data_IF_864198541536
#
_entry.id   IF_864198541536
#
_cell.length_a   1.000
_cell.length_b   1.000
_cell.length_c   1.000
_cell.angle_alpha   90.00
_cell.angle_beta   90.00
_cell.angle_gamma   90.00
#
_symmetry.space_group_name_H-M   'P 1'
#
loop_
_entity.id
_entity.type
_entity.pdbx_description
1 polymer ?
#
# COMPACT_ATOMS: atom_id res chain seq x y z
N UNK A 1 -18.06 -0.79 19.13
CA UNK A 1 -17.23 -0.12 18.01
C UNK A 1 -15.73 -0.53 18.50
N UNK A 2 -15.46 -0.37 19.48
CA UNK A 2 -14.03 -0.41 19.45
C UNK A 2 -12.98 -1.37 19.57
N UNK A 3 -13.87 -2.59 19.78
CA UNK A 3 -13.39 -3.94 19.28
C UNK A 3 -13.23 -4.12 17.43
N UNK A 4 -13.96 -3.49 16.71
CA UNK A 4 -14.01 -3.61 15.21
C UNK A 4 -13.06 -2.52 15.25
N UNK A 5 -12.67 -1.29 15.66
CA UNK A 5 -11.82 -0.64 15.51
C UNK A 5 -10.36 -1.59 15.75
N UNK A 6 -10.24 -2.17 16.77
CA UNK A 6 -8.75 -2.83 17.14
C UNK A 6 -8.73 -3.52 15.77
N UNK A 7 -10.36 -4.98 15.64
CA UNK A 7 -9.64 -5.55 14.16
C UNK A 7 -9.17 -4.27 12.85
N UNK A 8 -9.78 -2.98 12.62
CA UNK A 8 -8.98 -2.26 11.66
C UNK A 8 -7.68 -1.89 12.37
N UNK A 9 -6.98 -1.75 13.14
CA UNK A 9 -5.87 -1.88 13.09
C UNK A 9 -4.62 -3.16 13.15
N UNK A 10 -5.37 -4.18 13.40
CA UNK A 10 -4.91 -5.43 13.10
C UNK A 10 -5.02 -5.33 11.59
N UNK A 11 -5.59 -4.67 10.84
CA UNK A 11 -5.40 -4.99 9.46
C UNK A 11 -6.22 -6.41 9.10
N UNK A 12 -7.24 -6.74 10.27
CA UNK A 12 -8.46 -7.90 9.84
C UNK A 12 -9.69 -7.58 9.39
N UNK A 13 -9.26 -6.88 7.99
CA UNK A 13 -10.43 -5.76 8.08
C UNK A 13 -11.95 -6.60 7.43
N UNK A 14 -11.78 -8.65 7.37
CA UNK A 14 -13.40 -8.67 6.98
C UNK A 14 -14.25 -8.89 8.45
N UNK A 15 -13.15 -9.03 9.36
CA UNK A 15 -13.78 -9.01 10.65
C UNK A 15 -14.01 -7.97 11.42
N UNK A 16 -13.60 -6.93 11.10
CA UNK A 16 -13.38 -5.62 11.35
C UNK A 16 -14.97 -5.21 10.74
N UNK A 17 -15.24 -5.57 9.49
CA UNK A 17 -16.70 -5.16 8.92
C UNK A 17 -17.88 -5.91 9.14
N UNK A 18 -17.73 -7.15 9.54
CA UNK A 18 -18.42 -8.03 10.46
C UNK A 18 -18.74 -7.23 11.85
N UNK A 19 -18.25 -6.82 12.81
CA UNK A 19 -18.42 -6.60 13.70
C UNK A 19 -19.39 -4.85 13.42
N UNK A 20 -18.95 -3.73 12.46
CA UNK A 20 -19.53 -2.75 12.23
C UNK A 20 -20.76 -3.01 11.77
N UNK A 21 -21.27 -4.32 10.82
CA UNK A 21 -22.46 -4.32 10.45
C UNK A 21 -23.20 -4.87 11.36
N UNK A 22 -22.58 -5.43 12.65
CA UNK A 22 -23.40 -6.56 13.63
C UNK A 22 -24.22 -5.04 14.40
N UNK A 23 -22.80 -3.90 14.66
CA UNK A 23 -23.09 -2.36 15.62
C UNK A 23 -24.07 -1.87 14.80
N UNK A 24 -24.24 -1.79 13.51
CA UNK A 24 -24.73 -1.31 12.19
C UNK A 24 -26.37 -1.58 12.47
N UNK A 25 -26.84 -2.70 12.83
CA UNK A 25 -28.03 -3.40 12.76
C UNK A 25 -28.91 -3.51 14.25
N UNK A 26 -27.62 -3.79 15.31
CA UNK A 26 -27.85 -3.69 16.55
C UNK A 26 -28.48 -2.26 17.79
N UNK A 27 -27.14 -1.13 17.06
CA UNK A 27 -27.63 -0.08 17.75
C UNK A 27 -27.52 0.94 16.69
N UNK A 28 -28.19 1.04 15.55
CA UNK A 28 -28.54 2.03 14.45
C UNK A 28 -28.10 3.23 14.74
N UNK A 29 -28.40 4.13 16.35
CA UNK A 29 -27.77 5.33 16.39
C UNK A 29 -26.52 5.62 16.63
N UNK A 30 -25.64 4.67 16.53
CA UNK A 30 -24.28 4.56 17.00
C UNK A 30 -23.42 4.79 15.62
N UNK A 31 -22.36 5.41 15.72
CA UNK A 31 -21.50 6.34 14.46
C UNK A 31 -20.45 6.49 15.22
N UNK A 32 -19.75 5.83 16.34
CA UNK A 32 -18.13 5.55 16.87
C UNK A 32 -17.47 4.54 15.74
N UNK A 33 -16.47 5.39 15.51
CA UNK A 33 -15.61 4.74 14.24
C UNK A 33 -16.15 4.25 12.99
N UNK A 34 -16.71 5.37 12.29
CA UNK A 34 -17.44 4.69 10.76
C UNK A 34 -16.45 5.40 9.67
N UNK A 35 -15.32 6.37 10.55
CA UNK A 35 -14.48 7.06 9.57
C UNK A 35 -13.75 5.78 9.17
N UNK A 36 -12.78 4.81 10.42
CA UNK A 36 -12.73 3.61 10.08
C UNK A 36 -13.37 2.34 9.16
N UNK A 37 -14.56 2.25 9.68
CA UNK A 37 -15.44 1.42 8.61
C UNK A 37 -15.32 2.13 7.24
N UNK A 38 -15.61 3.21 6.79
CA UNK A 38 -15.65 4.06 5.67
C UNK A 38 -13.90 3.81 4.67
N UNK A 39 -13.06 3.72 5.59
CA UNK A 39 -11.87 3.93 5.25
C UNK A 39 -11.48 1.99 4.82
N UNK A 40 -11.83 1.57 5.60
CA UNK A 40 -11.99 -0.15 4.84
C UNK A 40 -13.20 -0.31 3.61
N UNK A 41 -13.80 0.18 3.65
CA UNK A 41 -14.88 0.21 2.22
C UNK A 41 -13.74 0.71 1.36
N UNK A 42 -13.33 1.83 1.34
CA UNK A 42 -12.20 2.82 0.45
C UNK A 42 -11.26 1.55 0.23
N UNK A 43 -10.46 1.08 1.29
CA UNK A 43 -9.67 -0.23 0.24
C UNK A 43 -10.25 -1.30 -0.44
N UNK A 44 -11.36 -1.87 0.01
CA UNK A 44 -11.48 -3.09 -0.59
C UNK A 44 -12.44 -2.64 -1.88
N UNK A 45 -12.47 -1.29 -1.95
CA UNK A 45 -13.04 -0.83 -3.23
C UNK A 45 -14.73 -0.63 -3.38
N UNK A 46 -15.13 -1.01 -2.44
CA UNK A 46 -16.54 -1.68 -1.82
C UNK A 46 -17.44 0.07 -2.32
N UNK A 47 -17.88 0.44 -3.27
CA UNK A 47 -18.71 1.63 -4.08
C UNK A 47 -19.67 1.48 -3.18
N UNK A 48 -20.30 0.50 -3.47
CA UNK A 48 -21.84 -0.02 -2.67
C UNK A 48 -22.56 0.17 -1.33
N UNK A 49 -21.32 -0.68 -0.86
CA UNK A 49 -21.54 -0.48 0.78
C UNK A 49 -21.47 0.75 1.62
N UNK A 50 -20.16 1.70 0.82
CA UNK A 50 -19.73 3.07 1.07
C UNK A 50 -21.10 4.08 1.24
N UNK A 51 -21.60 3.81 -0.24
CA UNK A 51 -22.26 4.57 -1.02
C UNK A 51 -24.02 4.41 0.27
N UNK A 52 -24.05 3.21 1.00
CA UNK A 52 -25.84 2.54 1.78
C UNK A 52 -24.90 3.30 2.90
N UNK A 53 -23.51 3.50 3.36
CA UNK A 53 -22.86 3.62 4.54
C UNK A 53 -23.11 5.59 4.73
N UNK A 54 -22.93 6.39 3.58
CA UNK A 54 -23.00 7.45 3.03
C UNK A 54 -24.32 7.66 3.54
N UNK A 55 -25.57 7.42 2.98
CA UNK A 55 -26.67 7.90 2.79
C UNK A 55 -26.86 7.53 4.33
N UNK A 56 -26.76 6.54 5.35
CA UNK A 56 -27.09 6.63 6.92
C UNK A 56 -26.44 7.26 7.60
N UNK A 57 -24.89 7.53 7.38
CA UNK A 57 -24.63 8.47 8.17
C UNK A 57 -25.08 10.19 8.24
N UNK A 58 -25.46 10.45 6.50
CA UNK A 58 -26.16 11.68 6.52
C UNK A 58 -27.46 12.01 7.35
N UNK A 59 -28.22 10.66 7.04
CA UNK A 59 -29.36 10.59 7.75
C UNK A 59 -29.79 10.82 9.37
N UNK A 60 -28.59 9.97 10.04
CA UNK A 60 -28.32 10.66 11.35
C UNK A 60 -28.15 11.25 12.18
N UNK A 61 -26.63 11.79 11.46
CA UNK A 61 -26.00 12.97 12.09
C UNK A 61 -25.03 13.70 10.69
N UNK A 62 -25.48 14.46 10.08
CA UNK A 62 -24.55 15.40 9.23
C UNK A 62 -23.65 16.13 9.39
N UNK A 63 -23.47 16.33 10.92
CA UNK A 63 -22.30 17.22 11.24
C UNK A 63 -21.76 17.09 11.86
N UNK A 64 -20.97 15.49 12.13
CA UNK A 64 -20.33 14.38 12.94
C UNK A 64 -18.85 14.56 11.97
N UNK A 65 -17.90 14.62 12.52
CA UNK A 65 -16.54 14.08 11.96
C UNK A 65 -16.60 12.70 11.29
N UNK A 66 -17.19 11.79 11.41
CA UNK A 66 -17.21 10.27 10.96
C UNK A 66 -17.71 10.54 9.86
N UNK A 67 -19.03 11.38 9.96
CA UNK A 67 -19.86 11.62 8.45
C UNK A 67 -19.47 11.67 7.36
N UNK A 68 -18.52 13.07 7.76
CA UNK A 68 -17.77 13.80 6.84
C UNK A 68 -16.76 13.14 6.28
N UNK A 69 -16.22 12.49 7.45
CA UNK A 69 -15.05 11.25 6.95
C UNK A 69 -15.54 10.29 6.00
N UNK A 70 -16.61 9.95 6.22
CA UNK A 70 -17.77 8.94 5.46
C UNK A 70 -18.13 9.64 4.15
N UNK A 71 -18.82 10.58 4.16
CA UNK A 71 -18.83 11.16 2.90
C UNK A 71 -17.66 11.88 1.88
N UNK A 72 -16.48 12.12 2.26
CA UNK A 72 -14.97 12.42 1.84
C UNK A 72 -14.67 11.24 1.41
N UNK A 73 -14.52 9.79 1.73
CA UNK A 73 -14.01 8.83 1.43
C UNK A 73 -14.75 8.40 0.10
N UNK A 74 -16.27 8.16 0.28
CA UNK A 74 -16.92 8.38 -0.82
C UNK A 74 -16.84 8.97 -1.81
N UNK A 75 -16.86 10.52 -2.01
CA UNK A 75 -15.70 11.08 -3.48
C UNK A 75 -14.55 11.08 -3.85
N UNK A 76 -13.85 10.72 -2.59
CA UNK A 76 -12.17 10.13 -3.06
C UNK A 76 -12.78 8.76 -4.43
N UNK A 77 -13.44 7.67 -3.75
CA UNK A 77 -13.56 6.61 -4.49
C UNK A 77 -14.27 6.77 -5.44
N UNK A 78 -15.05 7.82 -5.57
CA UNK A 78 -15.79 8.19 -7.08
C UNK A 78 -14.74 9.12 -7.98
N UNK A 79 -12.99 9.33 -7.31
CA UNK A 79 -12.53 10.60 -8.28
C UNK A 79 -12.68 11.59 -8.05
N UNK A 80 -13.54 12.00 -7.13
CA UNK A 80 -13.60 13.62 -6.93
C UNK A 80 -12.76 13.91 -5.62
N UNK A 81 -11.94 14.13 -6.19
CA UNK A 81 -10.64 14.37 -4.57
C UNK A 81 -10.52 15.81 -4.10
N UNK A 82 -11.78 17.06 -5.06
CA UNK A 82 -11.77 18.76 -4.72
C UNK A 82 -13.09 18.22 -3.85
N UNK A 83 -14.15 17.49 -4.54
CA UNK A 83 -14.87 17.27 -3.06
C UNK A 83 -14.58 16.80 -1.50
N UNK A 84 -13.79 15.55 -1.77
CA UNK A 84 -13.51 14.73 -0.82
C UNK A 84 -12.44 15.44 0.19
N UNK A 85 -11.88 16.50 -0.65
CA UNK A 85 -10.62 17.06 0.66
C UNK A 85 -12.19 18.70 1.66
N UNK A 86 -13.04 19.08 0.33
CA UNK A 86 -13.93 19.84 1.07
C UNK A 86 -14.43 19.44 2.03
N UNK A 87 -15.21 17.86 2.35
CA UNK A 87 -15.45 17.50 3.69
C UNK A 87 -14.87 16.89 4.65
N UNK A 88 -13.44 16.01 4.39
CA UNK A 88 -12.49 16.45 5.28
C UNK A 88 -12.15 17.67 5.85
N UNK A 89 -11.95 18.38 5.47
CA UNK A 89 -11.77 20.03 5.89
C UNK A 89 -13.20 20.41 6.64
N UNK A 90 -14.50 20.08 6.51
CA UNK A 90 -15.52 20.17 7.18
C UNK A 90 -14.90 19.18 8.62
N UNK A 91 -14.64 17.94 8.33
CA UNK A 91 -14.04 16.60 9.82
C UNK A 91 -13.60 17.59 10.82
N UNK A 92 -12.43 18.56 10.21
CA UNK A 92 -11.42 18.74 11.00
C UNK A 92 -12.06 20.76 11.63
N UNK A 93 -12.69 20.84 10.80
CA UNK A 93 -13.08 22.28 11.62
C UNK A 93 -14.39 21.91 13.45
N UNK A 94 -14.90 20.32 12.91
CA UNK A 94 -15.91 20.32 13.91
C UNK A 94 -14.72 19.25 14.99
N UNK A 95 -13.74 18.93 14.48
CA UNK A 95 -12.81 18.10 15.48
C UNK A 95 -11.38 18.21 15.20
N UNK A 96 -10.72 19.15 15.27
CA UNK A 96 -9.46 19.60 15.29
C UNK A 96 -8.24 19.15 15.11
N UNK A 97 -8.64 17.91 15.84
CA UNK A 97 -7.42 17.07 16.77
C UNK A 97 -7.71 15.53 15.47
N UNK A 98 -8.50 15.58 15.20
CA UNK A 98 -8.62 13.98 14.39
C UNK A 98 -8.03 14.05 13.34
N UNK A 99 -6.42 13.65 13.77
CA UNK A 99 -5.13 13.71 13.08
C UNK A 99 -5.17 12.45 11.93
N UNK A 100 -6.08 11.79 11.58
CA UNK A 100 -6.44 10.89 10.80
C UNK A 100 -6.50 11.80 9.70
N UNK A 101 -7.55 12.30 9.76
CA UNK A 101 -8.13 13.30 8.65
C UNK A 101 -6.92 14.08 7.72
N UNK A 102 -6.16 14.94 8.62
CA UNK A 102 -4.48 15.44 7.95
C UNK A 102 -4.12 14.75 6.86
N UNK A 103 -3.84 12.93 7.27
CA UNK A 103 -3.32 12.35 6.23
C UNK A 103 -3.85 12.01 5.41
N UNK A 104 -5.40 12.22 5.26
CA UNK A 104 -6.12 11.72 4.08
C UNK A 104 -6.28 12.79 3.55
N UNK A 105 -6.58 13.84 3.60
CA UNK A 105 -6.17 15.25 2.89
C UNK A 105 -4.87 15.15 2.22
N UNK A 106 -4.08 14.59 2.78
CA UNK A 106 -2.36 14.79 2.21
C UNK A 106 -2.37 13.27 1.13
N UNK A 107 -3.25 12.74 1.08
CA UNK A 107 -3.65 11.78 -0.24
C UNK A 107 -4.32 12.24 -1.23
N UNK A 108 -5.51 12.81 -0.86
CA UNK A 108 -6.04 13.52 -1.86
C UNK A 108 -5.58 14.55 -2.66
N UNK A 109 -4.30 15.51 -2.23
CA UNK A 109 -3.83 16.25 -2.49
C UNK A 109 -2.79 15.75 -3.54
N UNK A 110 -2.20 14.36 -2.95
CA UNK A 110 -1.39 13.74 -3.75
C UNK A 110 -1.82 13.13 -5.39
N UNK A 111 -3.14 12.83 -5.20
CA UNK A 111 -3.95 12.41 -6.60
C UNK A 111 -4.13 13.97 -7.57
N UNK A 112 -3.84 14.87 -6.48
CA UNK A 112 -4.63 16.19 -7.24
C UNK A 112 -3.06 16.66 -7.92
N UNK A 113 -1.84 15.86 -7.65
CA UNK A 113 -0.29 16.11 -7.49
C UNK A 113 0.10 17.84 -7.49
N UNK A 114 -0.87 18.04 -6.13
CA UNK A 114 -0.87 19.75 -5.81
C UNK A 114 0.35 19.08 -4.33
N UNK A 115 1.68 19.45 -4.75
CA UNK A 115 2.55 18.41 -3.16
C UNK A 115 2.79 19.17 -2.47
N UNK A 116 3.10 20.71 -2.33
CA UNK A 116 2.98 21.67 -1.70
C UNK A 116 1.92 21.61 -0.43
N UNK A 117 0.81 21.32 -1.36
CA UNK A 117 -0.45 21.16 -0.59
C UNK A 117 -0.92 19.57 0.84
N UNK A 118 0.05 18.62 -0.54
CA UNK A 118 0.15 17.00 0.48
C UNK A 118 1.00 17.59 1.71
N UNK A 119 1.90 18.26 1.50
CA UNK A 119 3.29 18.28 2.11
C UNK A 119 3.01 19.19 3.96
N UNK A 120 2.39 19.80 3.41
CA UNK A 120 1.54 20.61 4.59
C UNK A 120 0.36 20.03 5.61
N UNK A 121 -0.87 19.49 4.88
CA UNK A 121 -0.99 18.35 5.17
C UNK A 121 -0.75 17.19 6.24
N UNK A 122 0.47 16.48 5.65
CA UNK A 122 1.15 15.20 6.83
C UNK A 122 1.46 16.55 7.57
N UNK A 123 2.80 17.25 7.46
CA UNK A 123 3.36 18.07 8.27
C UNK A 123 2.42 18.30 9.63
N UNK A 124 0.62 18.37 8.96
CA UNK A 124 -0.28 19.06 10.10
C UNK A 124 -0.42 17.59 10.95
N UNK A 125 -0.55 16.44 9.98
CA UNK A 125 -0.84 15.30 10.89
C UNK A 125 0.41 14.53 11.78
N UNK A 126 1.74 15.33 11.49
CA UNK A 126 2.74 14.79 12.45
C UNK A 126 2.93 15.73 13.25
N UNK A 127 2.47 16.88 13.31
CA UNK A 127 2.47 17.57 14.52
C UNK A 127 1.40 17.33 15.86
N UNK A 128 0.21 17.07 15.26
CA UNK A 128 -0.99 16.23 16.19
C UNK A 128 -0.31 14.73 16.61
N UNK A 129 0.47 13.63 15.62
CA UNK A 129 0.44 12.83 16.12
C UNK A 129 1.73 12.12 15.59
N UNK A 130 3.07 12.47 15.96
CA UNK A 130 4.59 12.10 15.79
C UNK A 130 4.56 10.58 14.88
N UNK A 131 3.56 9.72 15.72
CA UNK A 131 3.92 8.29 15.40
C UNK A 131 2.87 7.95 13.99
N UNK A 132 2.18 9.01 14.04
CA UNK A 132 1.19 7.97 12.45
C UNK A 132 2.51 8.03 11.32
N UNK A 133 2.81 6.76 11.49
CA UNK A 133 3.33 6.02 10.42
C UNK A 133 3.31 6.55 8.55
N UNK A 134 1.67 6.62 8.07
CA UNK A 134 1.12 6.97 7.09
C UNK A 134 1.50 7.97 6.51
N UNK A 135 1.80 9.39 7.92
CA UNK A 135 2.41 10.72 7.40
C UNK A 135 3.36 11.08 6.90
N UNK A 136 4.62 9.63 7.54
CA UNK A 136 5.54 9.98 7.35
C UNK A 136 5.83 9.00 6.37
N UNK A 137 5.41 7.96 5.77
CA UNK A 137 5.36 7.09 4.53
C UNK A 137 5.24 8.07 3.10
N UNK A 138 3.61 8.98 3.53
CA UNK A 138 3.20 9.82 2.68
C UNK A 138 4.04 11.16 1.84
N UNK A 139 4.70 11.80 3.05
CA UNK A 139 6.01 12.59 2.82
C UNK A 139 7.26 11.33 1.89
N UNK A 140 7.61 10.59 2.23
CA UNK A 140 8.47 9.60 1.47
C UNK A 140 8.15 9.86 0.15
N UNK A 141 6.69 9.75 -0.39
CA UNK A 141 5.85 9.12 -1.27
C UNK A 141 5.62 10.80 -2.32
N UNK A 142 5.60 11.70 -1.49
CA UNK A 142 5.93 13.30 -2.22
C UNK A 142 7.41 13.72 -2.74
N UNK A 143 7.81 13.35 -1.77
CA UNK A 143 9.24 13.77 -2.10
C UNK A 143 10.23 13.13 -3.26
N UNK A 144 9.43 11.58 -3.54
CA UNK A 144 10.13 10.84 -4.09
C UNK A 144 9.20 11.31 -5.62
N UNK A 145 8.18 11.55 -5.55
CA UNK A 145 7.26 12.28 -6.79
C UNK A 145 7.85 13.73 -7.23
N UNK A 146 8.53 14.23 -6.39
CA UNK A 146 9.50 15.81 -6.22
C UNK A 146 10.63 15.40 -7.26
N UNK A 147 11.04 14.07 -7.36
CA UNK A 147 12.70 13.83 -7.56
C UNK A 147 13.83 14.25 -6.61
N UNK A 148 13.17 14.66 -5.29
CA UNK A 148 13.91 14.68 -4.14
C UNK A 148 14.61 13.36 -3.75
N UNK A 149 14.96 12.68 -3.56
CA UNK A 149 15.37 10.84 -3.69
C UNK A 149 15.87 10.75 -1.90
N UNK A 150 16.88 11.80 -1.57
CA UNK A 150 17.83 11.95 -0.27
C UNK A 150 16.49 12.18 0.34
N UNK A 151 15.67 13.31 0.52
CA UNK A 151 14.12 13.63 1.42
C UNK A 151 13.61 11.88 1.61
N UNK A 152 13.13 12.08 0.57
CA UNK A 152 12.52 10.63 0.28
C UNK A 152 13.08 9.12 1.13
N UNK A 153 14.00 8.98 1.04
CA UNK A 153 14.83 7.77 1.88
C UNK A 153 14.32 8.67 3.08
N UNK A 154 15.19 9.58 3.91
CA UNK A 154 15.08 9.93 5.04
C UNK A 154 13.30 9.90 5.71
N UNK A 155 11.77 10.10 4.97
CA UNK A 155 10.68 9.94 5.41
C UNK A 155 10.59 8.40 5.35
N UNK A 156 10.96 7.65 4.12
CA UNK A 156 10.97 5.95 4.11
C UNK A 156 11.59 5.68 5.50
N UNK A 157 12.81 5.79 5.77
CA UNK A 157 13.28 5.23 7.16
C UNK A 157 12.84 5.76 8.03
N UNK A 158 12.18 7.04 8.72
CA UNK A 158 11.29 6.97 9.60
C UNK A 158 10.17 6.04 9.40
N UNK A 159 9.35 5.94 8.13
CA UNK A 159 8.06 5.42 8.53
C UNK A 159 8.36 3.95 8.90
N UNK A 160 9.63 3.43 8.29
CA UNK A 160 10.02 1.84 8.58
C UNK A 160 10.50 1.45 10.22
N UNK A 161 10.89 2.49 10.37
CA UNK A 161 11.47 2.29 12.08
C UNK A 161 9.96 2.77 13.33
N UNK A 162 8.91 3.12 13.13
CA UNK A 162 7.13 3.32 13.31
C UNK A 162 7.05 2.06 13.19
N UNK A 163 6.92 1.48 11.97
CA UNK A 163 6.23 0.47 11.11
C UNK A 163 6.95 -0.85 10.48
N UNK A 164 7.58 -1.66 11.37
CA UNK A 164 8.67 -2.66 10.71
C UNK A 164 8.32 -3.70 10.15
N UNK A 165 6.88 -3.69 10.02
CA UNK A 165 6.52 -4.93 10.16
C UNK A 165 5.79 -4.61 9.04
N UNK A 166 5.74 -3.37 8.44
CA UNK A 166 5.14 -3.68 6.93
C UNK A 166 6.04 -3.44 5.64
N UNK A 167 6.02 -5.04 5.26
CA UNK A 167 6.68 -4.90 3.92
C UNK A 167 6.93 -4.29 3.18
N UNK A 168 5.62 -3.35 2.36
CA UNK A 168 5.24 -2.75 1.46
C UNK A 168 6.52 -1.31 1.64
N UNK A 169 6.43 -1.02 2.97
CA UNK A 169 7.58 0.50 3.04
C UNK A 169 9.09 0.09 3.13
N UNK A 170 9.32 -1.47 3.26
CA UNK A 170 10.80 -1.73 3.05
C UNK A 170 11.10 -2.04 1.73
N UNK A 171 9.82 -2.36 0.21
CA UNK A 171 9.89 -2.21 -0.77
C UNK A 171 10.02 -0.77 -1.57
N UNK A 172 9.24 0.05 -1.22
CA UNK A 172 9.25 1.36 -1.21
C UNK A 172 10.96 2.26 -0.73
N UNK A 173 11.45 1.52 0.27
CA UNK A 173 12.61 1.84 0.45
C UNK A 173 13.82 1.56 -0.07
N UNK A 174 13.48 0.32 -0.33
CA UNK A 174 14.67 -0.47 -1.48
C UNK A 174 14.73 0.58 -2.84
N UNK A 175 13.44 0.33 -3.23
CA UNK A 175 13.08 1.06 -4.52
C UNK A 175 14.34 2.71 -4.21
N UNK A 176 13.95 3.70 -3.34
CA UNK A 176 14.22 4.75 -3.02
C UNK A 176 15.90 4.34 -2.91
N UNK A 177 16.95 3.55 -2.27
CA UNK A 177 17.93 3.66 -2.12
C UNK A 177 18.51 3.24 -3.44
N UNK A 178 17.79 2.17 -4.54
CA UNK A 178 18.44 2.05 -5.82
C UNK A 178 18.85 3.41 -6.25
N UNK A 179 17.30 4.59 -6.06
CA UNK A 179 17.83 5.71 -6.88
C UNK A 179 19.01 6.59 -6.50
N UNK A 180 18.95 6.44 -5.36
CA UNK A 180 20.59 6.87 -4.66
C UNK A 180 21.77 6.24 -4.90
N UNK A 181 21.50 5.70 -5.94
CA UNK A 181 22.87 4.76 -6.07
C UNK A 181 23.51 3.51 -4.97
N UNK A 182 22.53 3.33 -4.02
CA UNK A 182 22.95 2.48 -3.08
C UNK A 182 22.41 1.31 -3.04
N UNK A 183 23.10 0.21 -3.72
CA UNK A 183 22.55 -1.56 -4.29
C UNK A 183 22.91 -2.18 -3.19
N UNK A 184 23.45 -1.73 -2.23
CA UNK A 184 23.71 -2.93 -1.04
C UNK A 184 22.68 -2.87 -0.30
N UNK A 185 22.05 -1.56 0.03
CA UNK A 185 20.86 -1.18 0.41
C UNK A 185 20.10 -1.54 0.47
N UNK A 186 19.53 -0.94 -0.84
CA UNK A 186 18.22 -1.25 -1.64
C UNK A 186 18.47 -3.09 -2.00
N UNK A 187 19.28 -3.63 -1.90
CA UNK A 187 19.12 -4.98 -1.90
C UNK A 187 19.07 -5.75 -0.57
N UNK A 188 18.97 -5.21 0.90
CA UNK A 188 18.76 -5.19 2.05
C UNK A 188 17.31 -5.33 2.03
N UNK A 189 16.71 -3.76 1.94
CA UNK A 189 15.57 -3.39 2.13
C UNK A 189 14.53 -4.15 1.62
N UNK A 190 14.97 -4.90 0.22
CA UNK A 190 13.87 -5.60 -0.69
C UNK A 190 13.99 -6.94 0.06
N UNK A 191 15.16 -7.79 0.73
CA UNK A 191 15.68 -8.92 1.08
C UNK A 191 14.49 -8.93 2.61
N UNK A 192 14.93 -7.60 3.22
CA UNK A 192 13.84 -7.49 4.68
C UNK A 192 11.97 -7.50 4.15
N UNK A 193 11.49 -6.95 3.41
CA UNK A 193 9.99 -7.21 2.80
C UNK A 193 10.17 -8.55 2.39
N UNK A 194 10.80 -10.02 2.22
CA UNK A 194 10.61 -10.95 1.93
C UNK A 194 10.37 -12.15 3.13
N UNK A 195 11.17 -11.40 4.26
CA UNK A 195 11.00 -12.38 5.39
C UNK A 195 9.86 -11.67 5.85
N UNK A 196 9.21 -10.80 5.85
CA UNK A 196 7.69 -10.59 6.03
C UNK A 196 6.70 -10.70 5.27
N UNK A 197 7.09 -11.74 4.32
CA UNK A 197 5.85 -12.51 3.38
C UNK A 197 6.10 -11.83 2.22
N UNK A 198 6.56 -10.48 1.57
CA UNK A 198 6.49 -9.80 0.29
C UNK A 198 7.76 -10.39 -0.44
N UNK A 199 6.79 -11.59 -1.56
CA UNK A 199 8.04 -12.13 -2.53
C UNK A 199 8.19 -11.24 -3.74
N UNK A 200 7.60 -10.24 -3.75
CA UNK A 200 7.82 -8.81 -4.37
C UNK A 200 9.54 -8.62 -4.59
N UNK A 201 10.20 -8.93 -3.39
CA UNK A 201 11.11 -8.72 -2.81
C UNK A 201 12.62 -9.18 -3.39
N UNK A 202 12.00 -10.23 -4.05
CA UNK A 202 12.64 -11.76 -4.46
C UNK A 202 12.67 -10.96 -6.33
N UNK A 203 11.66 -10.45 -6.76
CA UNK A 203 11.37 -9.81 -8.04
C UNK A 203 12.55 -8.91 -8.16
N UNK A 204 11.93 -7.38 -7.49
CA UNK A 204 13.09 -6.55 -7.55
C UNK A 204 14.29 -6.83 -7.34
N UNK A 205 15.68 -7.41 -6.43
CA UNK A 205 16.73 -8.15 -6.35
C UNK A 205 17.09 -8.62 -8.20
N UNK A 206 16.31 -9.59 -8.39
CA UNK A 206 15.90 -10.32 -9.68
C UNK A 206 16.56 -8.84 -10.76
N UNK A 207 15.46 -8.31 -11.09
CA UNK A 207 15.74 -7.59 -12.09
C UNK A 207 16.67 -6.17 -11.85
N UNK A 208 17.28 -5.72 -10.29
CA UNK A 208 18.13 -5.19 -10.42
C UNK A 208 19.18 -5.97 -10.44
N UNK A 209 20.02 -7.12 -10.65
CA UNK A 209 21.03 -8.08 -11.11
C UNK A 209 21.14 -8.20 -12.20
N UNK A 210 19.75 -8.22 -12.69
CA UNK A 210 19.67 -8.45 -14.52
C UNK A 210 20.09 -7.12 -15.06
N UNK A 211 19.79 -6.29 -14.54
CA UNK A 211 20.05 -4.79 -15.32
C UNK A 211 21.25 -4.51 -15.18
N UNK A 212 22.32 -5.27 -13.46
CA UNK A 212 23.47 -5.09 -13.38
C UNK A 212 24.37 -6.08 -14.57
N UNK A 213 24.03 -7.17 -15.48
CA UNK A 213 24.14 -7.92 -15.66
C UNK A 213 24.85 -8.93 -15.28
N UNK A 214 24.62 -8.96 -13.95
CA UNK A 214 25.07 -10.33 -12.49
C UNK A 214 23.97 -11.40 -13.49
N UNK A 215 24.22 -11.85 -14.36
CA UNK A 215 22.78 -12.91 -14.27
C UNK A 215 22.67 -14.04 -13.68
N UNK A 216 24.39 -14.15 -13.22
CA UNK A 216 24.11 -15.69 -11.95
C UNK A 216 23.76 -14.81 -10.71
N UNK A 217 23.61 -14.34 -10.25
CA UNK A 217 22.81 -13.79 -8.71
C UNK A 217 21.10 -13.62 -9.45
N UNK A 218 20.96 -12.96 -10.67
CA UNK A 218 19.61 -12.61 -10.83
C UNK A 218 18.77 -14.01 -11.22
N UNK A 219 18.87 -14.80 -11.62
CA UNK A 219 18.67 -16.27 -11.91
C UNK A 219 18.58 -16.93 -10.47
N UNK A 220 19.52 -16.32 -9.35
CA UNK A 220 18.85 -17.32 -8.19
C UNK A 220 17.79 -16.99 -7.73
N UNK A 221 17.52 -15.23 -7.60
CA UNK A 221 16.15 -14.76 -6.95
C UNK A 221 15.10 -14.82 -8.09
N UNK A 222 15.19 -14.72 -9.43
CA UNK A 222 14.13 -15.62 -10.10
C UNK A 222 13.73 -16.92 -9.32
N UNK A 223 14.28 -17.96 -9.24
CA UNK A 223 14.07 -19.46 -8.86
C UNK A 223 13.43 -19.21 -7.71
N UNK A 224 14.12 -18.28 -6.80
CA UNK A 224 12.91 -18.26 -5.59
C UNK A 224 11.64 -17.55 -5.87
N UNK A 225 11.41 -16.63 -6.38
CA UNK A 225 10.18 -15.91 -6.45
C UNK A 225 9.37 -16.84 -7.45
N UNK A 226 9.50 -18.02 -8.24
CA UNK A 226 9.24 -18.72 -9.16
C UNK A 226 8.72 -20.02 -8.46
N UNK A 227 9.28 -20.00 -7.11
CA UNK A 227 9.10 -21.46 -6.35
C UNK A 227 8.12 -21.02 -5.15
N UNK A 228 7.78 -19.58 -5.15
CA UNK A 228 6.72 -19.19 -3.73
C UNK A 228 5.97 -18.58 -4.77
N UNK A 229 5.91 -18.22 -5.60
CA UNK A 229 4.96 -17.49 -6.70
C UNK A 229 4.35 -18.45 -7.30
N UNK A 230 2.47 -18.22 -7.20
CA UNK A 230 1.84 -19.63 -8.02
C UNK A 230 0.59 -18.45 -8.36
N UNK A 231 0.32 -17.71 -8.51
CA UNK A 231 -0.79 -16.23 -8.63
C UNK A 231 -0.54 -15.92 -10.09
N UNK A 232 0.26 -15.21 -10.14
CA UNK A 232 1.05 -14.39 -11.33
C UNK A 232 1.64 -14.84 -12.25
N UNK A 233 0.80 -15.69 -13.14
CA UNK A 233 1.19 -17.08 -14.37
C UNK A 233 2.15 -16.35 -15.18
N UNK A 234 1.85 -14.66 -16.17
CA UNK A 234 2.52 -14.07 -17.15
C UNK A 234 4.04 -13.64 -16.42
N UNK A 235 4.17 -13.27 -15.18
CA UNK A 235 5.40 -13.57 -14.70
C UNK A 235 6.26 -14.29 -14.67
N UNK A 236 5.86 -15.64 -13.80
CA UNK A 236 6.29 -16.49 -14.16
C UNK A 236 6.71 -17.08 -15.45
N UNK A 237 5.64 -17.02 -16.26
CA UNK A 237 6.07 -17.21 -17.43
C UNK A 237 7.30 -16.36 -18.17
N UNK A 238 7.32 -15.38 -18.44
CA UNK A 238 8.41 -14.42 -18.62
C UNK A 238 9.82 -14.89 -17.70
N UNK A 239 10.06 -14.99 -16.66
CA UNK A 239 11.12 -15.46 -15.83
C UNK A 239 11.21 -16.99 -16.18
N UNK A 240 10.51 -17.81 -16.00
CA UNK A 240 11.05 -19.20 -17.30
C UNK A 240 11.40 -19.00 -18.26
N UNK A 241 11.05 -18.59 -19.38
CA UNK A 241 12.03 -17.90 -20.65
C UNK A 241 13.09 -17.46 -20.42
N UNK A 242 13.53 -16.67 -19.47
CA UNK A 242 14.74 -15.95 -19.04
C UNK A 242 15.63 -17.44 -18.51
N UNK A 243 15.71 -17.69 -17.47
CA UNK A 243 15.48 -18.98 -16.96
C UNK A 243 16.04 -19.95 -17.87
N UNK A 244 14.91 -20.18 -18.89
CA UNK A 244 15.16 -21.55 -19.90
C UNK A 244 16.79 -20.67 -21.10
N UNK A 245 16.97 -19.28 -21.44
CA UNK A 245 18.04 -19.12 -21.90
C UNK A 245 19.26 -19.15 -21.22
N UNK A 246 19.39 -18.76 -20.07
CA UNK A 246 20.39 -18.32 -18.57
C UNK A 246 20.78 -20.04 -19.16
N UNK A 247 19.92 -21.05 -18.31
CA UNK A 247 20.37 -22.50 -18.38
C UNK A 247 21.19 -22.98 -19.51
N UNK A 248 20.55 -22.96 -21.38
CA UNK A 248 20.79 -23.26 -22.24
C UNK A 248 22.14 -22.89 -22.55
N UNK A 249 22.42 -21.39 -21.91
CA UNK A 249 24.11 -20.77 -22.18
C UNK A 249 24.63 -21.49 -21.70
N UNK A 250 24.70 -22.09 -20.39
CA UNK A 250 25.40 -22.75 -19.49
C UNK A 250 25.54 -24.10 -19.48
N UNK A 251 24.43 -24.87 -20.61
CA UNK A 251 24.67 -26.06 -20.83
C UNK A 251 23.80 -27.26 -19.89
N UNK A 252 23.28 -26.17 -18.79
CA UNK A 252 23.06 -27.25 -17.86
C UNK A 252 20.87 -27.95 -18.44
N UNK A 253 20.60 -28.91 -19.24
CA UNK A 253 20.04 -29.46 -20.03
C UNK A 253 18.85 -29.66 -19.26
N UNK A 254 19.37 -29.92 -17.80
CA UNK A 254 18.14 -30.39 -16.61
C UNK A 254 17.19 -29.33 -16.40
N UNK A 255 17.93 -27.86 -15.97
CA UNK A 255 17.32 -27.00 -15.46
C UNK A 255 16.82 -26.42 -16.90
N UNK A 256 17.01 -26.87 -18.03
CA UNK A 256 16.15 -26.12 -19.60
C UNK A 256 14.74 -26.77 -19.31
N UNK A 257 14.79 -28.27 -19.22
CA UNK A 257 13.57 -29.13 -19.48
C UNK A 257 12.74 -28.78 -18.56
N UNK A 258 13.08 -28.45 -17.02
CA UNK A 258 12.25 -28.07 -15.96
C UNK A 258 11.32 -26.80 -16.38
N UNK A 259 12.21 -25.96 -16.57
CA UNK A 259 11.60 -24.55 -16.89
C UNK A 259 10.61 -24.46 -18.27
N UNK A 260 10.66 -24.96 -19.29
CA UNK A 260 9.98 -25.50 -20.26
C UNK A 260 8.76 -25.94 -20.20
N UNK A 261 9.18 -27.27 -19.03
CA UNK A 261 7.59 -28.00 -18.75
C UNK A 261 6.51 -26.89 -17.50
N UNK A 262 7.06 -26.07 -17.12
CA UNK A 262 6.79 -25.14 -16.23
C UNK A 262 5.57 -23.99 -17.01
N UNK A 263 6.48 -23.37 -18.19
CA UNK A 263 6.37 -22.50 -18.95
C UNK A 263 5.16 -22.93 -20.14
N UNK A 264 4.91 -25.10 -20.41
CA UNK A 264 3.54 -25.38 -20.61
C UNK A 264 2.34 -25.24 -20.35
N UNK A 265 2.41 -25.42 -18.15
CA UNK A 265 1.72 -25.26 -17.72
C UNK A 265 1.32 -23.86 -17.67
N UNK A 266 2.13 -22.74 -17.74
CA UNK A 266 1.45 -21.41 -17.65
C UNK A 266 0.94 -20.80 -19.33
N UNK A 267 1.08 -21.36 -20.09
CA UNK A 267 0.62 -20.83 -21.11
C UNK A 267 -0.75 -21.34 -21.97
N UNK A 268 -1.43 -21.89 -21.18
CA UNK A 268 -2.68 -22.44 -21.09
C UNK A 268 -3.13 -23.59 -22.01
N UNK A 269 -1.70 -24.40 -22.48
CA UNK A 269 -2.17 -25.89 -23.60
C UNK A 269 -2.47 -26.70 -21.83
N UNK A 270 -3.66 -26.49 -21.28
CA UNK A 270 -4.33 -28.03 -20.85
C UNK A 270 -5.85 -27.36 -20.69
#
# INVERSE_FOLDING_TARGET
ALLAATFYYLKEFDKSILLFNFIQNNFPLNLDFYDLFSNILYIKNDIKQLASLTTKCVELNPERPETMCVIANYYSLKGNHENAIEYFKKAITFSPTFTSVYTLIGHEYMELKEYNMAIYSYNKALKYNKTDYRAWYGLGKVYLSLSLKEYSSYFYIKASELKPDDSYIWLCLGQVKLLCNSIEESVSCFLKATTLGDIDGYLMIADLYKNEKRYYEAVIYYEKYVDECKERKEDIYKICVFLCEYYNEIGNIKKVEFYTKMMDEYEGRS
#
